data_IF_691511640241
#
_entry.id   IF_691511640241
#
_cell.length_a   1.000
_cell.length_b   1.000
_cell.length_c   1.000
_cell.angle_alpha   90.00
_cell.angle_beta   90.00
_cell.angle_gamma   90.00
#
_symmetry.space_group_name_H-M   'P 1'
#
loop_
_entity.id
_entity.type
_entity.pdbx_description
1 polymer ?
#
# COMPACT_ATOMS: atom_id res chain seq x y z
N UNK A 1 -15.43 12.90 1.25
CA UNK A 1 -14.39 13.60 0.95
C UNK A 1 -13.98 13.31 -0.41
N UNK A 2 -13.45 14.62 -0.95
CA UNK A 2 -12.97 14.59 -1.92
C UNK A 2 -11.60 13.99 -2.66
N UNK A 3 -11.30 13.84 -3.44
CA UNK A 3 -9.67 13.20 -3.12
C UNK A 3 -8.79 14.86 -3.10
N UNK A 4 -8.74 15.81 -3.28
CA UNK A 4 -7.57 16.58 -3.12
C UNK A 4 -7.85 16.99 -1.54
N UNK A 5 -8.89 16.56 -0.30
CA UNK A 5 -9.09 16.76 0.85
C UNK A 5 -7.76 14.96 1.42
N UNK A 6 -8.16 14.41 0.43
CA UNK A 6 -7.74 12.73 1.25
C UNK A 6 -5.94 12.57 0.70
N UNK A 7 -5.55 13.60 -0.20
CA UNK A 7 -3.87 13.82 -0.44
C UNK A 7 -3.69 14.93 0.29
N UNK A 8 -4.16 16.00 0.85
CA UNK A 8 -3.71 16.50 1.71
C UNK A 8 -3.42 16.18 3.14
N UNK A 9 -4.52 15.40 3.56
CA UNK A 9 -4.25 14.43 4.91
C UNK A 9 -3.00 13.44 4.83
N UNK A 10 -2.84 12.86 3.79
CA UNK A 10 -1.78 12.00 3.45
C UNK A 10 -0.41 12.78 3.58
N UNK A 11 -0.49 14.27 2.69
CA UNK A 11 0.47 14.92 2.49
C UNK A 11 1.23 15.86 4.15
N UNK A 12 0.31 15.99 5.06
CA UNK A 12 0.70 16.74 6.13
C UNK A 12 1.34 15.19 7.03
N UNK A 13 0.46 13.88 7.09
CA UNK A 13 1.20 13.02 7.78
C UNK A 13 2.68 12.32 7.24
N UNK A 14 2.84 12.82 6.15
CA UNK A 14 3.86 12.34 5.32
C UNK A 14 5.30 13.62 6.33
N UNK A 15 4.77 14.43 6.06
CA UNK A 15 5.36 15.71 6.54
C UNK A 15 5.78 15.29 8.25
N UNK A 16 4.70 15.70 9.18
CA UNK A 16 4.53 15.30 10.40
C UNK A 16 5.90 13.71 10.15
N UNK A 17 5.78 13.03 9.93
CA UNK A 17 6.87 11.98 9.51
C UNK A 17 8.50 12.45 9.16
N UNK A 18 8.88 13.45 8.78
CA UNK A 18 9.89 13.90 8.22
C UNK A 18 9.98 12.77 6.53
N UNK A 19 9.23 12.39 6.32
CA UNK A 19 9.54 11.61 5.09
C UNK A 19 9.40 12.93 3.43
N UNK A 20 10.55 12.08 2.74
CA UNK A 20 10.58 12.96 1.73
C UNK A 20 9.55 12.53 0.80
N UNK A 21 9.05 13.44 -0.10
CA UNK A 21 7.93 13.04 -1.12
C UNK A 21 8.06 12.50 -2.01
N UNK A 22 9.12 11.95 -2.58
CA UNK A 22 10.00 11.05 -3.39
C UNK A 22 9.99 9.32 -2.83
N UNK A 23 10.44 9.62 -1.47
CA UNK A 23 10.03 7.95 -0.69
C UNK A 23 9.27 7.49 -0.26
N UNK A 24 7.85 8.43 -0.11
CA UNK A 24 6.52 7.52 -0.02
C UNK A 24 5.51 8.55 -0.44
N UNK A 25 4.61 7.69 -1.41
CA UNK A 25 3.39 8.50 -1.78
C UNK A 25 2.17 7.48 -1.17
N UNK A 26 1.52 8.39 -1.76
CA UNK A 26 -0.17 7.77 -1.34
C UNK A 26 -0.34 6.23 -2.05
N UNK A 27 -0.08 6.13 -3.08
CA UNK A 27 -0.33 4.68 -3.44
C UNK A 27 -0.20 3.54 -3.07
N UNK A 28 1.78 4.10 -2.00
CA UNK A 28 2.54 3.30 -1.66
C UNK A 28 1.67 2.60 -0.07
N UNK A 29 0.73 2.90 0.11
CA UNK A 29 0.14 2.39 0.87
C UNK A 29 -0.83 1.42 0.81
N UNK A 30 -1.16 0.99 -0.75
CA UNK A 30 -1.84 -0.14 -1.07
C UNK A 30 -0.98 -1.53 -1.43
N UNK A 31 0.17 -0.60 -1.90
CA UNK A 31 1.12 -1.93 -1.49
C UNK A 31 1.41 -2.38 0.12
N UNK A 32 2.05 -1.78 0.91
CA UNK A 32 2.04 -2.15 1.91
C UNK A 32 0.71 -2.94 3.06
N UNK A 33 -0.77 -2.25 2.38
CA UNK A 33 -1.33 -3.20 2.73
C UNK A 33 -1.63 -4.13 2.31
N UNK A 34 -1.03 -4.54 1.22
CA UNK A 34 -0.82 -6.06 0.28
C UNK A 34 -0.06 -7.16 1.08
N UNK A 35 1.28 -6.45 1.15
CA UNK A 35 2.67 -7.31 2.14
C UNK A 35 1.85 -7.56 3.54
N UNK A 36 1.50 -6.44 4.50
CA UNK A 36 0.51 -6.68 5.94
C UNK A 36 0.34 -8.01 5.57
N UNK A 37 -0.87 -7.77 4.71
CA UNK A 37 -2.11 -9.12 4.71
C UNK A 37 -0.92 -10.05 4.21
N UNK A 38 -0.36 -10.64 3.40
CA UNK A 38 0.33 -11.37 2.79
C UNK A 38 1.17 -12.33 4.23
N UNK A 39 1.93 -10.95 4.59
CA UNK A 39 2.92 -11.54 6.52
C UNK A 39 2.04 -11.81 7.17
N UNK A 40 0.68 -11.36 7.73
CA UNK A 40 0.02 -11.47 8.69
C UNK A 40 -1.00 -13.17 7.82
N UNK A 41 -1.00 -13.33 7.05
CA UNK A 41 -1.67 -14.51 6.93
C UNK A 41 -0.95 -16.10 5.78
N UNK A 42 0.30 -15.97 5.73
CA UNK A 42 1.37 -16.65 4.58
C UNK A 42 0.50 -17.36 3.56
N UNK A 43 -0.09 -16.42 3.01
CA UNK A 43 -0.89 -16.56 1.66
C UNK A 43 -1.29 -15.02 0.92
N UNK A 44 -1.00 -15.05 -0.20
CA UNK A 44 -0.96 -14.16 -1.10
C UNK A 44 -1.99 -13.71 -1.81
N UNK A 45 -2.66 -14.83 -1.59
CA UNK A 45 -4.49 -15.14 -2.48
C UNK A 45 -5.25 -14.49 -1.01
N UNK A 46 -4.96 -14.21 -0.05
CA UNK A 46 -5.54 -13.12 0.77
C UNK A 46 -5.49 -11.60 0.44
N UNK A 47 -4.34 -11.73 0.44
CA UNK A 47 -3.85 -10.06 -0.49
C UNK A 47 -4.20 -9.48 -1.61
N UNK A 48 -4.74 -10.68 -2.33
CA UNK A 48 -4.95 -10.71 -3.91
C UNK A 48 -6.80 -10.14 -3.88
N UNK A 49 -7.49 -10.89 -2.81
CA UNK A 49 -8.97 -10.26 -2.35
C UNK A 49 -9.13 -9.46 -2.06
N UNK A 50 -7.77 -8.35 -1.09
CA UNK A 50 -8.11 -7.47 -0.35
C UNK A 50 -8.00 -6.58 -1.27
N UNK A 51 -6.62 -6.54 -2.00
CA UNK A 51 -6.92 -5.44 -3.56
C UNK A 51 -7.85 -5.73 -4.35
N UNK A 52 -8.40 -6.75 -4.28
CA UNK A 52 -9.54 -7.03 -5.73
C UNK A 52 -8.68 -7.05 -7.00
N UNK A 53 -7.65 -7.83 -7.32
CA UNK A 53 -6.68 -8.31 -8.08
C UNK A 53 -7.67 -9.24 -8.88
N UNK A 54 -7.04 -9.49 -9.97
CA UNK A 54 -8.22 -10.20 -11.32
C UNK A 54 -6.85 -11.26 -11.09
N UNK A 55 -5.58 -11.46 -10.83
CA UNK A 55 -4.24 -12.21 -10.87
C UNK A 55 -3.94 -12.07 -9.44
N UNK A 56 -3.30 -13.23 -9.12
CA UNK A 56 -1.77 -13.29 -8.33
C UNK A 56 -1.14 -12.49 -8.53
N UNK A 57 -0.78 -12.77 -10.01
CA UNK A 57 0.78 -12.10 -10.42
C UNK A 57 0.97 -10.67 -10.34
N UNK A 58 -1.00 -10.02 -10.44
CA UNK A 58 -0.75 -8.86 -10.57
C UNK A 58 -0.29 -8.31 -8.97
N UNK A 59 -1.04 -8.76 -7.59
CA UNK A 59 -0.87 -8.89 -6.99
C UNK A 59 0.73 -9.24 -5.84
N UNK A 60 1.14 -9.68 -6.54
CA UNK A 60 3.03 -10.27 -6.79
C UNK A 60 3.58 -8.65 -7.01
N UNK A 61 3.45 -7.79 -7.83
CA UNK A 61 3.83 -6.34 -8.03
C UNK A 61 3.73 -5.62 -6.91
N UNK A 62 2.73 -5.15 -5.71
CA UNK A 62 2.60 -4.47 -4.89
C UNK A 62 2.75 -5.51 -3.53
N UNK A 63 2.80 -6.73 -3.27
CA UNK A 63 3.81 -6.87 -1.97
C UNK A 63 5.01 -7.25 -2.45
N UNK A 64 5.90 -6.18 -1.60
CA UNK A 64 6.91 -6.19 -1.36
C UNK A 64 7.74 -7.64 -1.14
N UNK A 65 9.26 -8.05 -1.59
CA UNK A 65 9.38 -9.27 -1.10
C UNK A 65 10.40 -9.09 0.15
N UNK A 66 10.07 -9.71 1.38
CA UNK A 66 10.86 -9.86 2.35
C UNK A 66 11.98 -10.45 2.22
N UNK A 67 13.39 -9.69 2.31
CA UNK A 67 15.11 -10.01 2.85
C UNK A 67 15.01 -10.33 3.98
#
# INVERSE_FOLDING_TARGET
MTLRALQYRFRAAREAAEIAAADFQFRDLRAKAGTDKTEATGDIRHAQKQLGHGSVVMTEHYVRPTH
#
